data_IF_456241575714
#
_entry.id   IF_456241575714
#
_cell.length_a   1.000
_cell.length_b   1.000
_cell.length_c   1.000
_cell.angle_alpha   90.00
_cell.angle_beta   90.00
_cell.angle_gamma   90.00
#
_symmetry.space_group_name_H-M   'P 1'
#
loop_
_entity.id
_entity.type
_entity.pdbx_description
1 polymer ?
#
# COMPACT_ATOMS: atom_id res chain seq x y z
N UNK A 1 -20.85 -3.51 8.37
CA UNK A 1 -22.17 -3.70 8.20
C UNK A 1 -22.50 -3.75 6.95
N UNK A 2 -22.27 -3.44 5.53
CA UNK A 2 -22.97 -3.20 4.44
C UNK A 2 -22.34 -4.42 3.81
N UNK A 3 -21.20 -4.82 3.93
CA UNK A 3 -20.50 -5.90 3.15
C UNK A 3 -21.01 -7.22 3.65
N UNK A 4 -21.79 -7.12 4.66
CA UNK A 4 -22.12 -8.23 5.67
C UNK A 4 -23.57 -8.46 5.06
N UNK A 5 -24.56 -7.30 5.02
CA UNK A 5 -25.60 -7.66 3.70
C UNK A 5 -25.80 -8.03 2.51
N UNK A 6 -24.72 -7.39 2.23
CA UNK A 6 -24.45 -8.65 0.52
C UNK A 6 -24.33 -9.74 0.40
N UNK A 7 -22.70 -10.12 0.86
CA UNK A 7 -22.18 -11.46 1.36
C UNK A 7 -23.59 -12.52 2.26
N UNK A 8 -24.22 -12.24 2.77
CA UNK A 8 -25.33 -13.08 3.59
C UNK A 8 -26.88 -13.37 2.25
N UNK A 9 -27.04 -12.36 1.27
CA UNK A 9 -27.58 -12.44 0.45
C UNK A 9 -26.86 -13.70 -0.70
N UNK A 10 -27.61 -14.95 -0.85
CA UNK A 10 -27.12 -15.86 -1.34
C UNK A 10 -27.47 -15.68 -3.26
N UNK A 11 -28.11 -14.74 -3.63
CA UNK A 11 -28.28 -14.55 -5.00
C UNK A 11 -27.07 -13.62 -5.18
N UNK A 12 -26.61 -12.64 -4.52
CA UNK A 12 -25.63 -11.50 -5.16
C UNK A 12 -24.35 -12.13 -4.61
N UNK A 13 -24.16 -12.99 -3.12
CA UNK A 13 -22.71 -13.74 -3.07
C UNK A 13 -22.28 -14.50 -4.21
N UNK A 14 -23.10 -15.14 -4.96
CA UNK A 14 -22.23 -15.95 -5.86
C UNK A 14 -22.16 -15.13 -7.28
N UNK A 15 -21.90 -13.43 -7.11
CA UNK A 15 -21.73 -13.07 -8.19
C UNK A 15 -20.18 -11.97 -7.54
N UNK A 16 -19.96 -12.06 -6.32
CA UNK A 16 -18.43 -10.99 -5.68
C UNK A 16 -17.65 -12.33 -6.00
N UNK A 17 -16.70 -11.62 -6.37
CA UNK A 17 -15.38 -12.26 -6.67
C UNK A 17 -13.81 -11.40 -5.72
N UNK A 18 -14.35 -10.72 -5.15
CA UNK A 18 -13.44 -9.76 -4.59
C UNK A 18 -14.00 -8.54 -4.05
N UNK A 19 -13.42 -7.65 -3.00
CA UNK A 19 -13.75 -6.63 -2.15
C UNK A 19 -12.45 -5.60 -2.16
N UNK A 20 -13.00 -4.02 -2.97
CA UNK A 20 -12.43 -3.14 -2.90
C UNK A 20 -12.00 -2.08 -1.61
N UNK A 21 -11.21 -2.19 -0.80
CA UNK A 21 -11.10 -1.70 0.19
C UNK A 21 -10.69 -0.13 0.37
N UNK A 22 -11.12 1.08 0.62
CA UNK A 22 -10.75 2.73 0.52
C UNK A 22 -10.78 3.54 1.53
N UNK A 23 -9.43 4.33 1.74
CA UNK A 23 -9.80 4.93 3.21
C UNK A 23 -9.81 4.08 4.28
N UNK A 24 -10.98 4.34 5.18
CA UNK A 24 -11.49 3.58 6.83
C UNK A 24 -11.42 1.95 6.60
N UNK A 25 -11.36 1.33 5.21
CA UNK A 25 -11.24 -0.28 4.81
C UNK A 25 -9.54 -0.54 5.04
N UNK A 26 -8.83 0.12 5.76
CA UNK A 26 -7.61 -0.21 6.58
C UNK A 26 -7.99 -0.67 7.75
N UNK A 27 -9.27 -0.24 8.57
CA UNK A 27 -9.49 -0.46 9.85
C UNK A 27 -10.14 -2.21 10.09
N UNK A 28 -10.75 -2.26 8.74
CA UNK A 28 -11.42 -3.13 8.91
C UNK A 28 -10.72 -4.59 8.48
N UNK A 29 -9.81 -4.08 7.28
CA UNK A 29 -9.53 -5.17 6.40
C UNK A 29 -9.01 -6.87 7.09
N UNK A 30 -8.46 -6.47 8.06
CA UNK A 30 -8.08 -8.20 8.74
C UNK A 30 -9.36 -8.45 9.13
N UNK A 31 -10.38 -7.78 9.22
CA UNK A 31 -11.84 -8.72 9.88
C UNK A 31 -12.20 -9.09 9.08
N UNK A 32 -12.28 -8.67 7.81
CA UNK A 32 -12.66 -8.95 6.59
C UNK A 32 -12.46 -10.30 5.97
N UNK A 33 -10.77 -9.69 6.23
CA UNK A 33 -10.22 -11.51 5.35
C UNK A 33 -10.46 -12.55 6.44
N UNK A 34 -10.78 -12.68 7.56
CA UNK A 34 -10.68 -13.30 8.65
C UNK A 34 -11.70 -14.19 8.21
N UNK A 35 -13.13 -12.78 8.11
CA UNK A 35 -14.80 -13.39 7.71
C UNK A 35 -14.73 -14.45 6.57
N UNK A 36 -13.93 -13.97 5.32
CA UNK A 36 -13.85 -14.22 4.21
C UNK A 36 -12.39 -14.84 3.52
N UNK A 37 -11.91 -15.56 4.09
CA UNK A 37 -10.73 -15.81 3.93
C UNK A 37 -10.31 -16.37 2.79
N UNK A 38 -11.01 -16.57 1.34
CA UNK A 38 -10.98 -17.29 0.17
C UNK A 38 -11.27 -15.55 -0.59
N UNK A 39 -11.52 -14.86 0.16
CA UNK A 39 -11.95 -13.71 -0.90
C UNK A 39 -10.71 -12.71 -0.97
N UNK A 40 -10.99 -12.51 -2.59
CA UNK A 40 -9.68 -11.35 -3.14
C UNK A 40 -10.08 -9.65 -2.50
N UNK A 41 -8.89 -9.64 -2.17
CA UNK A 41 -8.98 -7.96 -1.25
C UNK A 41 -7.91 -7.20 -1.95
N UNK A 42 -8.46 -5.96 -2.07
CA UNK A 42 -7.78 -5.18 -3.08
C UNK A 42 -7.86 -3.74 -2.46
N UNK A 43 -6.38 -3.09 -1.58
CA UNK A 43 -6.96 -1.78 -1.18
C UNK A 43 -7.06 -0.59 -2.64
N UNK A 44 -7.92 0.20 -3.35
CA UNK A 44 -8.45 0.48 -4.19
C UNK A 44 -7.53 2.38 -3.97
N UNK A 45 -8.48 2.67 -3.03
CA UNK A 45 -7.25 3.79 -2.78
C UNK A 45 -7.46 4.44 -1.40
N UNK A 46 -6.34 5.13 -1.37
CA UNK A 46 -5.78 5.97 0.31
C UNK A 46 -5.55 7.29 0.47
N UNK A 47 -5.01 7.43 1.15
CA UNK A 47 -4.85 8.50 2.06
C UNK A 47 -3.74 9.03 1.06
N UNK A 48 -3.52 10.34 0.48
CA UNK A 48 -3.02 10.70 -0.46
C UNK A 48 -2.00 12.10 -0.29
N UNK A 49 -1.84 12.02 1.38
CA UNK A 49 -1.11 13.57 2.02
C UNK A 49 -1.57 14.49 1.34
N UNK A 50 -1.05 15.52 2.08
CA UNK A 50 -1.17 17.25 1.81
C UNK A 50 -0.31 17.58 0.93
N UNK A 51 0.51 17.70 -0.09
CA UNK A 51 1.27 17.94 -1.21
C UNK A 51 2.38 17.99 -0.52
N UNK A 52 3.03 17.38 0.91
CA UNK A 52 4.06 18.01 1.05
C UNK A 52 5.66 17.59 0.18
N UNK A 53 5.22 16.19 -0.11
CA UNK A 53 6.27 15.51 -1.08
C UNK A 53 7.87 15.27 -0.04
N UNK A 54 7.52 14.88 1.16
CA UNK A 54 8.70 14.72 2.04
C UNK A 54 8.80 13.07 2.46
N UNK A 55 9.92 12.78 3.17
CA UNK A 55 9.90 11.30 3.66
C UNK A 55 8.81 11.06 4.70
N UNK A 56 7.91 11.93 5.29
CA UNK A 56 7.10 11.70 6.22
C UNK A 56 5.83 11.28 5.60
N UNK A 57 5.75 11.65 4.57
CA UNK A 57 4.99 11.31 3.60
C UNK A 57 5.31 9.44 3.26
N UNK A 58 6.03 9.01 2.67
CA UNK A 58 6.50 8.17 2.23
C UNK A 58 6.90 7.02 3.25
N UNK A 59 7.20 7.57 4.36
CA UNK A 59 6.73 6.84 5.91
C UNK A 59 5.32 6.36 6.51
N UNK A 60 4.64 7.42 6.02
CA UNK A 60 3.05 7.25 6.36
C UNK A 60 2.67 6.09 4.82
N UNK A 61 3.07 6.05 4.02
CA UNK A 61 2.47 5.07 3.14
C UNK A 61 3.05 3.90 3.50
N UNK A 62 4.40 3.79 3.69
CA UNK A 62 4.73 2.41 4.17
C UNK A 62 3.91 2.03 5.41
N UNK A 63 3.34 2.61 6.57
CA UNK A 63 2.50 2.20 7.21
C UNK A 63 1.36 1.59 6.97
N UNK A 64 0.98 2.33 5.82
CA UNK A 64 -0.78 2.11 5.53
C UNK A 64 -0.20 0.77 4.39
N UNK A 65 0.67 0.44 3.45
CA UNK A 65 1.23 -0.90 3.25
C UNK A 65 1.00 -2.20 4.14
N UNK A 66 2.18 -1.59 5.22
CA UNK A 66 2.26 -2.73 6.27
C UNK A 66 0.25 -3.25 6.72
N UNK A 67 -0.01 -1.94 7.26
CA UNK A 67 -1.45 -2.32 7.35
C UNK A 67 -2.61 -3.43 6.12
N UNK A 68 -2.61 -2.74 4.96
CA UNK A 68 -3.32 -3.34 4.15
C UNK A 68 -2.63 -5.15 3.83
N UNK A 69 -1.19 -4.98 3.80
CA UNK A 69 -0.64 -6.56 3.21
C UNK A 69 -0.43 -7.11 4.70
N UNK A 70 -0.26 -6.60 5.33
CA UNK A 70 -0.66 -7.90 6.61
C UNK A 70 -2.36 -8.30 7.14
N UNK A 71 -3.41 -7.11 6.94
CA UNK A 71 -4.43 -7.67 6.83
C UNK A 71 -4.90 -8.85 5.85
N UNK A 72 -3.79 -8.91 4.76
CA UNK A 72 -4.46 -9.86 3.59
C UNK A 72 -5.24 -9.20 2.45
N UNK A 73 -4.70 -7.96 2.25
CA UNK A 73 -4.78 -7.82 0.30
C UNK A 73 -3.95 -8.39 -0.24
N UNK A 74 -4.42 -8.38 -1.81
CA UNK A 74 -3.38 -9.29 -2.94
C UNK A 74 -3.28 -8.12 -3.79
N UNK A 75 -3.28 -6.94 -3.53
CA UNK A 75 -2.98 -5.72 -4.22
C UNK A 75 -3.11 -4.18 -4.00
N UNK A 76 -2.37 -3.77 -3.88
CA UNK A 76 -2.31 -2.18 -3.18
C UNK A 76 -2.32 -1.27 -4.45
N UNK A 77 -2.94 -0.31 -4.52
CA UNK A 77 -3.10 0.73 -5.45
C UNK A 77 -2.52 2.13 -4.98
N UNK A 78 -1.21 2.68 -5.09
CA UNK A 78 -1.13 3.99 -4.47
C UNK A 78 -1.43 5.31 -5.68
N UNK A 79 -2.31 6.31 -4.84
CA UNK A 79 -2.60 7.20 -5.09
C UNK A 79 -2.40 8.57 -4.98
N UNK A 80 -1.69 9.40 -5.83
CA UNK A 80 -1.90 9.40 -7.51
C UNK A 80 -0.61 9.42 -8.15
N UNK A 81 -0.47 9.00 -9.41
CA UNK A 81 0.66 8.36 -9.67
C UNK A 81 1.49 9.57 -10.79
N UNK A 82 1.00 10.69 -11.16
CA UNK A 82 1.70 11.61 -11.66
C UNK A 82 0.81 12.82 -11.21
N UNK A 83 1.17 13.84 -10.92
CA UNK A 83 0.12 15.23 -10.31
C UNK A 83 1.43 16.45 -11.02
N UNK A 84 1.02 17.34 -11.58
CA UNK A 84 1.47 18.85 -11.83
C UNK A 84 1.89 19.89 -10.58
N UNK A 85 3.05 20.66 -10.45
CA UNK A 85 3.31 21.30 -9.23
C UNK A 85 3.34 20.86 -8.24
N UNK A 86 2.35 21.15 -6.89
CA UNK A 86 2.23 21.19 -5.54
C UNK A 86 1.22 20.65 -5.58
N UNK A 87 0.60 19.73 -6.52
CA UNK A 87 0.03 18.40 -6.24
C UNK A 87 -1.80 19.08 -6.26
N UNK A 88 -2.42 20.19 -6.37
CA UNK A 88 -3.50 20.66 -6.50
C UNK A 88 -4.64 20.02 -7.23
N UNK A 89 -5.94 19.33 -6.39
CA UNK A 89 -6.46 18.69 -7.28
C UNK A 89 -7.74 19.91 -7.57
N UNK A 90 -8.70 19.73 -8.19
CA UNK A 90 -9.94 20.38 -9.28
C UNK A 90 -10.79 20.94 -7.94
N UNK A 91 -10.53 20.07 -6.66
CA UNK A 91 -11.19 20.22 -5.66
C UNK A 91 -10.43 21.44 -4.60
N UNK A 92 -9.69 21.76 -4.96
CA UNK A 92 -9.02 22.89 -4.13
C UNK A 92 -8.25 22.16 -2.80
N UNK A 93 -8.10 21.15 -2.47
CA UNK A 93 -6.65 20.87 -1.97
C UNK A 93 -5.17 20.10 -2.41
N UNK A 94 -4.37 20.19 -2.05
CA UNK A 94 -3.19 19.34 -2.65
C UNK A 94 -2.96 18.20 -1.87
N UNK A 95 -2.50 16.90 -2.53
CA UNK A 95 -2.22 15.63 -2.62
C UNK A 95 -0.72 15.54 -3.30
N UNK A 96 -0.20 14.30 -2.27
CA UNK A 96 1.07 13.80 -3.02
C UNK A 96 1.24 12.94 -4.19
N UNK A 97 2.18 12.60 -4.74
CA UNK A 97 2.30 11.96 -6.05
C UNK A 97 3.31 10.72 -6.09
N UNK A 98 3.65 10.39 -6.67
CA UNK A 98 4.98 9.43 -6.91
C UNK A 98 5.81 10.17 -8.23
N UNK A 99 4.85 10.89 -9.23
CA UNK A 99 6.13 11.82 -9.90
C UNK A 99 5.27 12.85 -9.75
N UNK A 100 5.78 14.17 -10.07
CA UNK A 100 5.48 15.52 -10.11
C UNK A 100 6.55 15.88 -10.96
N UNK A 101 5.43 16.79 -11.86
CA UNK A 101 5.98 17.35 -12.92
C UNK A 101 6.00 19.06 -12.64
N UNK A 102 7.02 19.62 -12.70
CA UNK A 102 6.93 21.17 -12.94
C UNK A 102 6.67 21.65 -14.55
N UNK A 103 5.31 22.14 -13.96
CA UNK A 103 4.24 22.66 -15.56
C UNK A 103 5.71 23.94 -16.19
N UNK A 104 6.33 24.88 -15.61
CA UNK A 104 6.99 25.69 -16.40
C UNK A 104 8.31 24.95 -16.83
N UNK A 105 9.00 24.21 -15.96
CA UNK A 105 10.38 23.66 -16.52
C UNK A 105 10.30 22.72 -17.44
N UNK A 106 9.01 22.07 -16.67
CA UNK A 106 8.67 20.28 -17.27
C UNK A 106 9.40 19.58 -17.12
N UNK A 107 10.59 19.94 -15.89
CA UNK A 107 11.06 18.70 -15.20
C UNK A 107 10.32 17.38 -14.25
N UNK A 108 10.97 16.47 -14.74
CA UNK A 108 10.11 15.36 -14.38
C UNK A 108 10.76 14.68 -12.85
N UNK A 109 9.88 15.16 -11.79
CA UNK A 109 10.98 14.88 -9.83
C UNK A 109 10.07 13.92 -9.61
N UNK A 110 10.64 12.63 -9.24
CA UNK A 110 10.70 11.68 -8.53
C UNK A 110 10.26 12.02 -7.23
N UNK A 111 9.95 11.96 -6.30
CA UNK A 111 9.25 11.90 -5.06
C UNK A 111 9.53 11.01 -4.16
N UNK A 112 9.65 10.63 -2.58
CA UNK A 112 9.90 9.46 -1.59
C UNK A 112 8.92 8.46 -1.64
N UNK A 113 7.91 8.89 -2.58
CA UNK A 113 6.65 8.11 -2.48
C UNK A 113 7.16 6.87 -3.68
N UNK A 114 7.63 7.94 -4.67
CA UNK A 114 8.18 6.92 -5.78
C UNK A 114 9.13 5.06 -5.32
N UNK A 115 9.84 6.14 -4.44
CA UNK A 115 11.28 5.43 -4.52
C UNK A 115 10.76 3.86 -3.40
N UNK A 116 9.72 4.54 -2.09
CA UNK A 116 9.28 3.56 -1.80
C UNK A 116 8.36 2.56 -2.33
N UNK A 117 7.39 3.06 -3.35
CA UNK A 117 6.65 2.12 -4.58
C UNK A 117 7.64 0.80 -4.94
N UNK A 118 8.57 1.99 -5.92
CA UNK A 118 10.20 1.25 -6.51
C UNK A 118 10.08 0.00 -5.57
N UNK A 119 10.81 0.28 -4.37
CA UNK A 119 11.09 -0.90 -3.34
C UNK A 119 10.15 -2.00 -3.51
N UNK A 120 8.94 -1.97 -3.24
CA UNK A 120 7.84 -2.97 -3.57
C UNK A 120 7.51 -3.75 -4.63
N UNK A 121 7.64 -2.77 -5.44
CA UNK A 121 6.81 -3.24 -6.89
C UNK A 121 7.92 -3.66 -8.12
N UNK A 122 9.40 -3.18 -7.46
CA UNK A 122 10.65 -3.86 -8.53
C UNK A 122 10.80 -5.19 -7.84
N UNK A 123 10.56 -5.26 -7.02
CA UNK A 123 11.33 -6.74 -6.09
C UNK A 123 10.26 -7.47 -5.55
N UNK A 124 8.64 -7.50 -5.54
CA UNK A 124 7.93 -8.53 -5.15
C UNK A 124 6.84 -8.57 -6.67
N UNK A 125 7.34 -9.81 -6.95
CA UNK A 125 6.65 -10.05 -8.26
C UNK A 125 5.27 -10.53 -8.23
N UNK A 126 4.37 -10.46 -8.98
CA UNK A 126 3.06 -10.82 -9.26
C UNK A 126 2.66 -12.32 -8.68
N UNK A 127 2.27 -12.87 -7.85
CA UNK A 127 2.19 -14.42 -7.59
C UNK A 127 2.89 -14.44 -6.25
N UNK A 128 3.73 -13.69 -5.68
CA UNK A 128 4.55 -13.61 -4.47
C UNK A 128 3.28 -13.77 -3.41
N UNK A 129 3.76 -14.32 -2.30
CA UNK A 129 3.48 -15.29 -0.68
C UNK A 129 4.21 -14.03 0.22
N UNK A 130 3.42 -13.94 0.60
CA UNK A 130 3.92 -12.81 1.88
C UNK A 130 3.90 -13.68 3.39
N UNK A 131 5.23 -13.45 3.77
CA UNK A 131 5.86 -13.72 4.63
C UNK A 131 5.24 -13.54 5.84
N UNK A 132 5.20 -14.41 6.64
CA UNK A 132 4.49 -13.38 8.71
C UNK A 132 5.99 -12.95 9.06
N UNK A 133 6.50 -12.03 9.93
CA UNK A 133 7.43 -11.62 10.26
C UNK A 133 7.11 -11.49 11.79
N UNK A 134 8.04 -12.41 12.95
CA UNK A 134 7.61 -12.59 14.09
C UNK A 134 7.77 -11.65 15.09
N UNK A 135 9.46 -11.06 14.60
CA UNK A 135 9.44 -9.61 15.41
C UNK A 135 10.05 -8.38 13.94
N UNK A 136 9.69 -7.40 14.03
CA UNK A 136 10.04 -6.39 13.64
C UNK A 136 8.83 -5.49 13.37
N UNK A 137 8.70 -4.40 13.37
CA UNK A 137 7.72 -3.44 13.22
C UNK A 137 7.79 -2.58 11.87
N UNK A 138 8.60 -2.19 11.65
CA UNK A 138 9.22 -1.89 9.88
C UNK A 138 9.57 -2.69 9.24
N UNK A 139 8.89 -4.28 9.04
CA UNK A 139 9.63 -4.79 8.01
C UNK A 139 7.98 -5.61 7.59
N UNK A 140 8.46 -5.72 5.71
CA UNK A 140 7.36 -6.49 5.42
C UNK A 140 8.37 -7.78 4.49
N UNK A 141 7.91 -8.88 3.98
CA UNK A 141 8.82 -9.96 3.96
C UNK A 141 7.58 -11.14 3.10
N UNK A 142 8.28 -11.31 1.71
CA UNK A 142 7.72 -12.18 0.58
C UNK A 142 8.51 -12.98 0.03
N UNK A 143 8.08 -14.18 -0.50
CA UNK A 143 8.74 -15.21 -0.97
C UNK A 143 7.72 -15.38 -2.55
N UNK A 144 8.54 -14.79 -3.31
CA UNK A 144 8.59 -14.91 -4.85
C UNK A 144 8.59 -16.50 -6.00
N UNK A 145 7.76 -16.58 -6.87
CA UNK A 145 7.86 -18.06 -7.23
C UNK A 145 9.11 -18.41 -7.56
N UNK A 146 9.82 -17.66 -7.70
CA UNK A 146 11.45 -18.39 -7.82
C UNK A 146 12.43 -18.60 -6.32
N UNK A 147 11.58 -18.87 -5.38
CA UNK A 147 11.77 -19.01 -4.29
C UNK A 147 12.81 -17.78 -3.52
N UNK A 148 12.75 -16.89 -4.49
CA UNK A 148 13.44 -15.42 -3.67
C UNK A 148 12.71 -14.79 -2.46
N UNK A 149 13.79 -14.38 -1.57
CA UNK A 149 13.19 -13.95 -0.20
C UNK A 149 13.07 -12.56 -0.57
N UNK A 150 11.70 -11.59 -0.41
CA UNK A 150 12.34 -10.07 -0.38
C UNK A 150 11.85 -9.79 0.72
N UNK A 151 12.56 -8.72 1.56
CA UNK A 151 12.93 -8.30 2.56
C UNK A 151 12.34 -6.51 2.37
N UNK A 152 11.72 -5.81 2.71
CA UNK A 152 11.76 -4.24 2.94
C UNK A 152 11.68 -4.00 4.30
N UNK A 153 13.21 -3.57 4.51
CA UNK A 153 13.11 -2.66 6.16
C UNK A 153 12.90 -1.32 6.11
N UNK A 154 12.10 -0.95 6.89
CA UNK A 154 12.00 0.99 7.12
C UNK A 154 13.19 1.14 8.38
N UNK A 155 13.65 2.52 7.88
CA UNK A 155 14.49 2.92 9.10
C UNK A 155 14.25 4.22 9.43
N UNK A 156 13.46 4.29 10.23
CA UNK A 156 12.38 5.87 10.52
C UNK A 156 13.41 6.61 11.52
N UNK A 157 14.48 5.90 12.23
CA UNK A 157 15.33 6.89 12.70
C UNK A 157 16.07 7.86 12.04
N UNK A 158 16.85 8.39 12.81
CA UNK A 158 17.81 9.71 12.20
C UNK A 158 19.29 9.28 12.14
N UNK A 159 19.54 7.80 12.91
CA UNK A 159 20.30 6.93 13.28
C UNK A 159 20.82 5.94 12.79
N UNK A 160 21.91 4.99 12.31
CA UNK A 160 21.92 3.73 11.75
C UNK A 160 21.48 2.58 12.53
N UNK A 161 20.77 1.56 11.78
CA UNK A 161 20.44 0.55 12.61
C UNK A 161 20.69 -0.85 12.27
N UNK A 162 21.17 -1.62 13.06
CA UNK A 162 21.82 -3.01 13.02
C UNK A 162 20.39 -3.71 12.59
N UNK A 163 19.92 -4.86 11.60
CA UNK A 163 18.79 -5.11 11.54
C UNK A 163 19.57 -6.83 11.60
N UNK A 164 18.74 -7.62 12.19
CA UNK A 164 19.88 -9.07 12.16
C UNK A 164 18.69 -10.32 11.54
N UNK A 165 18.71 -10.30 10.77
CA UNK A 165 17.35 -11.54 9.76
C UNK A 165 17.77 -12.86 9.82
N UNK A 166 16.68 -13.88 10.71
CA UNK A 166 16.59 -15.03 10.31
C UNK A 166 15.65 -15.75 9.28
N UNK A 167 15.59 -16.49 8.78
CA UNK A 167 14.79 -17.54 8.03
C UNK A 167 14.24 -18.72 8.49
#
# INVERSE_FOLDING_TARGET
EDLKCVMENADASEYIRGIGLQWEGKDVVADIHREYPTMKLMQTENECGSGTFDWAAAEHTFDLLKIYLNGGVNSYMYWNMVLADDGASSWGWKQNTMIRIDSQTKEVIYTPEFYLMKHLSHFVRRGACKLKVLNGDDVLAFKNLDNQIVILCANKDKKEREVRINL
#
